data_IF_233878276365
#
_entry.id   IF_233878276365
#
_cell.length_a   1.000
_cell.length_b   1.000
_cell.length_c   1.000
_cell.angle_alpha   90.00
_cell.angle_beta   90.00
_cell.angle_gamma   90.00
#
_symmetry.space_group_name_H-M   'P 1'
#
loop_
_entity.id
_entity.type
_entity.pdbx_description
1 polymer ?
#
# COMPACT_ATOMS: atom_id res chain seq x y z
N UNK A 1 48.78 -9.54 -32.24
CA UNK A 1 47.67 -10.12 -30.92
C UNK A 1 46.26 -9.78 -31.96
N UNK A 2 45.53 -11.17 -31.98
CA UNK A 2 44.60 -11.64 -32.31
C UNK A 2 43.17 -10.42 -32.23
N UNK A 3 42.47 -9.53 -32.91
CA UNK A 3 41.23 -8.97 -33.02
C UNK A 3 40.43 -8.98 -31.78
N UNK A 4 40.27 -10.42 -31.80
CA UNK A 4 39.37 -11.56 -31.01
C UNK A 4 39.78 -11.62 -30.18
N UNK A 5 41.05 -11.71 -29.61
CA UNK A 5 41.60 -11.61 -27.77
C UNK A 5 41.32 -10.25 -27.18
N UNK A 6 41.19 -9.26 -27.97
CA UNK A 6 40.82 -7.70 -27.61
C UNK A 6 39.76 -7.58 -27.31
N UNK A 7 38.73 -7.96 -27.97
CA UNK A 7 36.88 -8.03 -28.02
C UNK A 7 36.97 -9.16 -26.50
N UNK A 8 37.34 -10.22 -26.81
CA UNK A 8 36.94 -11.06 -25.34
C UNK A 8 37.88 -10.19 -23.96
N UNK A 9 38.42 -9.47 -24.14
CA UNK A 9 39.26 -8.96 -22.84
C UNK A 9 38.47 -8.06 -22.73
N UNK A 10 38.05 -7.20 -23.58
CA UNK A 10 36.85 -5.77 -23.15
C UNK A 10 35.59 -6.17 -22.76
N UNK A 11 35.19 -7.23 -23.18
CA UNK A 11 33.89 -7.86 -22.44
C UNK A 11 34.09 -8.73 -21.16
N UNK A 12 35.15 -9.00 -20.61
CA UNK A 12 35.79 -9.56 -18.92
C UNK A 12 35.92 -8.48 -18.38
N UNK A 13 36.47 -7.49 -18.67
CA UNK A 13 36.52 -5.85 -18.06
C UNK A 13 35.19 -5.33 -17.76
N UNK A 14 34.38 -5.48 -18.78
CA UNK A 14 33.19 -4.55 -18.22
C UNK A 14 31.97 -5.72 -17.40
N UNK A 15 32.33 -6.85 -17.16
CA UNK A 15 31.62 -7.96 -16.44
C UNK A 15 32.00 -7.80 -14.76
N UNK A 16 33.26 -7.51 -15.22
CA UNK A 16 34.34 -7.30 -13.69
C UNK A 16 33.69 -6.07 -12.89
N UNK A 17 33.86 -5.31 -13.62
CA UNK A 17 33.23 -3.94 -13.43
C UNK A 17 32.03 -4.20 -12.70
N UNK A 18 30.82 -4.52 -13.20
CA UNK A 18 28.95 -4.06 -13.48
C UNK A 18 29.14 -5.85 -11.96
N UNK A 19 30.29 -6.57 -11.70
CA UNK A 19 30.04 -7.38 -10.47
C UNK A 19 30.53 -6.29 -9.30
N UNK A 20 31.78 -5.76 -9.49
CA UNK A 20 32.49 -5.05 -8.31
C UNK A 20 30.97 -3.56 -7.43
N UNK A 21 30.71 -3.76 -8.36
CA UNK A 21 30.04 -2.48 -8.11
C UNK A 21 28.06 -2.86 -7.44
N UNK A 22 27.77 -3.95 -8.36
CA UNK A 22 27.07 -4.54 -7.66
C UNK A 22 26.91 -5.56 -5.43
N UNK A 23 28.45 -6.00 -5.70
CA UNK A 23 28.84 -6.26 -4.24
C UNK A 23 29.26 -5.09 -3.52
N UNK A 24 29.09 -3.48 -4.24
CA UNK A 24 29.63 -2.58 -3.10
C UNK A 24 28.09 -2.15 -2.56
N UNK A 25 27.48 -2.25 -3.32
CA UNK A 25 25.69 -1.84 -3.09
C UNK A 25 25.28 -2.89 -2.08
N UNK A 26 25.20 -3.86 -2.27
CA UNK A 26 25.10 -5.09 -1.51
C UNK A 26 25.39 -4.51 0.56
N UNK A 27 26.93 -4.63 0.10
CA UNK A 27 27.80 -4.60 1.41
C UNK A 27 27.10 -2.89 1.71
N UNK A 28 27.13 -1.91 1.44
CA UNK A 28 26.31 -0.83 1.96
C UNK A 28 24.73 -0.93 2.67
N UNK A 29 24.08 -1.79 1.46
CA UNK A 29 23.18 -1.80 2.35
C UNK A 29 22.44 -2.83 3.29
N UNK A 30 23.44 -3.91 3.21
CA UNK A 30 23.29 -4.71 4.66
C UNK A 30 23.77 -4.16 6.02
N UNK A 31 25.22 -2.70 5.42
CA UNK A 31 25.68 -2.11 6.32
C UNK A 31 24.71 -1.27 7.18
N UNK A 32 23.54 -0.43 6.13
CA UNK A 32 22.36 -0.57 6.78
C UNK A 32 21.20 -0.54 7.32
N UNK A 33 21.03 -1.63 7.14
CA UNK A 33 19.87 -2.59 7.60
C UNK A 33 20.97 -3.86 9.02
N UNK A 34 21.99 -3.39 9.20
CA UNK A 34 22.26 -4.31 10.41
C UNK A 34 22.11 -4.62 11.55
N UNK A 35 21.39 -3.28 12.12
CA UNK A 35 20.62 -3.37 13.27
C UNK A 35 19.56 -4.32 13.24
N UNK A 36 18.84 -4.70 12.40
CA UNK A 36 17.65 -5.46 11.99
C UNK A 36 18.06 -7.07 11.45
N UNK A 37 19.45 -7.45 11.81
CA UNK A 37 19.91 -8.53 11.36
C UNK A 37 20.06 -9.35 12.90
N UNK A 38 19.23 -9.94 13.70
CA UNK A 38 19.10 -10.21 14.84
C UNK A 38 18.35 -11.53 14.43
N UNK A 39 18.38 -12.43 16.15
CA UNK A 39 17.50 -13.67 16.11
C UNK A 39 16.60 -13.66 16.88
N UNK A 40 16.30 -12.74 17.44
CA UNK A 40 15.83 -12.22 18.55
C UNK A 40 14.59 -11.01 18.61
N UNK A 41 14.78 -10.25 17.75
CA UNK A 41 13.93 -8.92 17.26
C UNK A 41 12.88 -9.43 15.82
N UNK A 42 12.09 -8.23 15.88
CA UNK A 42 11.54 -8.04 14.24
C UNK A 42 12.41 -7.58 13.61
N UNK A 43 11.82 -7.67 12.79
CA UNK A 43 12.50 -7.43 11.04
C UNK A 43 11.98 -7.12 10.21
N UNK A 44 12.82 -6.75 8.98
CA UNK A 44 11.70 -6.38 7.35
C UNK A 44 12.22 -6.95 6.35
N UNK A 45 11.81 -7.15 5.18
CA UNK A 45 12.53 -7.33 4.14
C UNK A 45 12.27 -6.44 3.04
N UNK A 46 13.31 -6.24 2.12
CA UNK A 46 13.62 -4.52 1.30
C UNK A 46 14.08 -5.43 -0.48
N UNK A 47 13.48 -4.51 -1.03
CA UNK A 47 13.86 -4.68 -2.53
C UNK A 47 14.44 -3.18 -2.99
N UNK A 48 15.45 -3.40 -3.87
CA UNK A 48 16.19 -1.77 -4.88
C UNK A 48 15.47 -2.23 -6.41
N UNK A 49 14.45 -1.87 -6.74
CA UNK A 49 14.56 -2.33 -8.13
C UNK A 49 15.16 -1.01 -8.57
N UNK A 50 15.74 -1.22 -9.94
CA UNK A 50 16.81 0.03 -10.82
C UNK A 50 16.34 -0.49 -12.61
N UNK A 51 16.14 0.09 -13.28
CA UNK A 51 15.62 0.37 -14.84
C UNK A 51 14.90 -0.81 -14.75
N UNK A 52 14.01 -1.26 -13.98
CA UNK A 52 12.73 -1.79 -14.04
C UNK A 52 13.32 -3.73 -13.72
N UNK A 53 14.34 -3.83 -12.86
CA UNK A 53 15.25 -5.31 -12.58
C UNK A 53 15.27 -4.85 -11.10
N UNK A 54 14.92 -5.82 -10.37
CA UNK A 54 15.70 -6.08 -8.78
C UNK A 54 16.92 -6.14 -8.58
N UNK A 55 17.75 -5.23 -8.47
CA UNK A 55 19.29 -5.11 -8.00
C UNK A 55 19.61 -5.71 -7.17
N UNK A 56 18.68 -5.58 -5.94
CA UNK A 56 18.97 -6.13 -4.56
C UNK A 56 17.43 -6.73 -3.64
N UNK A 57 17.54 -7.49 -2.94
CA UNK A 57 16.53 -7.96 -2.76
C UNK A 57 17.18 -9.17 -1.21
N UNK A 58 16.50 -8.76 -0.23
CA UNK A 58 17.07 -9.27 1.12
C UNK A 58 16.07 -8.97 2.45
N UNK A 59 15.98 -10.12 3.12
CA UNK A 59 15.15 -9.94 4.41
C UNK A 59 16.18 -10.15 5.99
N UNK A 60 15.63 -9.54 7.07
CA UNK A 60 16.26 -9.35 7.77
C UNK A 60 15.35 -9.85 9.13
N UNK A 61 16.26 -10.02 10.21
CA UNK A 61 15.13 -10.54 11.63
C UNK A 61 14.25 -11.38 11.74
N UNK A 62 13.45 -11.31 12.58
CA UNK A 62 11.99 -12.72 12.52
C UNK A 62 10.71 -11.74 12.55
N UNK A 63 9.81 -13.33 11.51
CA UNK A 63 8.36 -12.99 11.29
C UNK A 63 7.88 -13.20 12.85
N UNK A 64 7.98 -14.10 14.04
CA UNK A 64 7.56 -14.94 14.01
C UNK A 64 8.22 -15.31 15.75
N UNK A 65 8.30 -14.38 16.56
CA UNK A 65 9.16 -14.60 17.88
C UNK A 65 8.95 -15.85 19.15
N UNK A 66 7.63 -16.14 18.37
CA UNK A 66 7.24 -17.57 19.05
C UNK A 66 7.79 -18.80 18.89
N UNK A 67 8.11 -18.97 17.97
CA UNK A 67 8.57 -20.26 16.70
C UNK A 67 10.10 -19.52 15.98
N UNK A 68 10.57 -18.69 16.24
CA UNK A 68 11.80 -18.69 15.65
C UNK A 68 11.81 -18.32 14.13
N UNK A 69 10.55 -17.76 13.54
CA UNK A 69 10.84 -18.30 11.60
C UNK A 69 11.51 -17.05 11.57
N UNK A 70 12.10 -16.87 10.35
CA UNK A 70 13.05 -16.05 10.24
C UNK A 70 11.68 -14.96 8.71
N UNK A 71 12.18 -13.80 9.45
CA UNK A 71 11.50 -13.03 7.67
C UNK A 71 12.64 -13.55 6.17
N UNK A 72 11.38 -13.59 5.33
CA UNK A 72 12.38 -13.97 4.00
C UNK A 72 11.89 -13.09 3.11
N UNK A 73 12.28 -12.77 2.25
CA UNK A 73 11.87 -11.77 0.65
C UNK A 73 10.62 -12.48 0.28
N UNK A 74 10.23 -13.25 0.52
CA UNK A 74 8.49 -13.85 0.21
C UNK A 74 7.65 -14.15 1.35
N UNK A 75 8.29 -13.53 2.76
CA UNK A 75 7.02 -13.27 3.87
C UNK A 75 5.98 -12.52 3.22
N UNK A 76 4.73 -12.61 3.91
CA UNK A 76 3.96 -11.97 3.47
C UNK A 76 3.58 -10.59 4.47
N UNK A 77 3.28 -9.78 4.02
CA UNK A 77 3.13 -8.34 5.18
C UNK A 77 2.00 -7.49 5.17
N UNK A 78 1.33 -7.13 6.69
CA UNK A 78 -0.02 -6.50 6.29
C UNK A 78 0.84 -5.21 6.08
N UNK A 79 0.63 -4.42 5.18
CA UNK A 79 1.16 -3.66 4.73
C UNK A 79 0.09 -2.11 5.10
N UNK A 80 -0.98 -2.10 5.67
CA UNK A 80 -1.70 -1.27 6.24
C UNK A 80 -2.32 -0.29 4.64
N UNK A 81 -2.22 1.09 5.34
CA UNK A 81 -2.38 2.34 4.36
C UNK A 81 -1.48 2.50 2.98
N UNK A 82 -0.47 1.64 2.84
CA UNK A 82 0.22 1.16 1.69
C UNK A 82 -0.70 0.50 0.45
N UNK A 83 -1.66 0.15 0.72
CA UNK A 83 -2.69 -0.90 0.03
C UNK A 83 -3.42 0.65 -0.53
N UNK A 84 -3.92 1.37 -0.24
CA UNK A 84 -4.57 2.30 -0.63
C UNK A 84 -4.24 2.95 -2.43
N UNK A 85 -2.94 3.40 -2.58
CA UNK A 85 -2.30 3.15 -4.19
C UNK A 85 -3.22 2.13 -4.70
N UNK A 86 -2.94 0.75 -4.58
CA UNK A 86 -3.69 -0.50 -5.52
C UNK A 86 -5.04 -0.30 -5.29
N UNK A 87 -5.72 0.19 -4.72
CA UNK A 87 -7.22 0.30 -4.37
C UNK A 87 -7.60 1.57 -5.60
N UNK A 88 -7.06 2.52 -5.70
CA UNK A 88 -7.16 3.64 -6.70
C UNK A 88 -6.65 3.62 -8.12
N UNK A 89 -5.65 2.97 -7.94
CA UNK A 89 -5.38 1.91 -9.07
C UNK A 89 -6.10 1.21 -9.95
N UNK A 90 -6.41 0.15 -9.27
CA UNK A 90 -8.18 -0.34 -9.68
C UNK A 90 -9.05 0.27 -9.95
N UNK A 91 -9.53 1.72 -9.22
CA UNK A 91 -10.88 2.51 -9.86
C UNK A 91 -10.06 2.98 -11.10
N UNK A 92 -9.06 3.39 -10.88
CA UNK A 92 -8.61 4.11 -12.45
C UNK A 92 -8.34 3.39 -13.60
N UNK A 93 -8.70 2.15 -13.55
CA UNK A 93 -8.02 0.98 -14.49
C UNK A 93 -9.73 0.53 -15.10
N UNK A 94 -10.76 0.66 -14.17
CA UNK A 94 -12.23 0.50 -14.39
C UNK A 94 -12.59 1.65 -14.85
N UNK A 95 -12.25 2.93 -15.05
CA UNK A 95 -12.41 4.00 -15.67
C UNK A 95 -12.00 4.18 -16.96
N UNK A 96 -10.68 3.75 -17.28
CA UNK A 96 -10.40 3.22 -18.31
C UNK A 96 -10.71 2.36 -19.19
N UNK A 97 -11.50 1.66 -18.50
CA UNK A 97 -12.51 0.76 -19.40
C UNK A 97 -13.82 1.29 -19.37
N UNK A 98 -13.80 1.96 -19.18
CA UNK A 98 -15.49 2.51 -19.50
C UNK A 98 -16.69 2.20 -18.55
N UNK A 99 -16.17 1.18 -17.38
CA UNK A 99 -17.42 0.47 -16.30
C UNK A 99 -17.24 1.43 -15.41
N UNK A 100 -17.03 2.59 -14.88
CA UNK A 100 -16.98 3.68 -13.89
C UNK A 100 -16.76 5.08 -14.41
N UNK A 101 -16.95 5.61 -14.00
CA UNK A 101 -16.56 7.54 -13.49
C UNK A 101 -15.89 7.98 -12.30
N UNK A 102 -14.66 8.40 -12.20
CA UNK A 102 -14.51 9.69 -11.28
C UNK A 102 -15.63 9.77 -10.71
N UNK A 103 -16.23 10.73 -11.68
CA UNK A 103 -17.28 11.11 -10.79
C UNK A 103 -18.61 10.93 -10.75
N UNK A 104 -18.96 9.56 -11.02
CA UNK A 104 -19.60 8.82 -10.19
C UNK A 104 -20.42 9.01 -8.75
N UNK A 105 -20.94 9.17 -8.34
CA UNK A 105 -21.89 9.31 -7.12
C UNK A 105 -21.57 7.82 -6.77
N UNK A 106 -21.00 7.85 -5.20
CA UNK A 106 -21.10 6.40 -4.74
C UNK A 106 -22.02 6.03 -3.96
N UNK A 107 -23.45 5.94 -4.29
CA UNK A 107 -24.62 5.63 -4.26
C UNK A 107 -24.83 4.85 -5.25
N UNK A 108 -25.04 4.87 -6.17
CA UNK A 108 -24.98 4.29 -7.88
C UNK A 108 -24.35 2.76 -7.48
N UNK A 109 -23.40 2.53 -6.63
CA UNK A 109 -22.62 1.29 -6.08
C UNK A 109 -23.14 0.57 -4.91
N UNK A 110 -22.92 1.81 -3.68
CA UNK A 110 -23.52 1.69 -2.42
C UNK A 110 -24.40 2.46 -2.03
N UNK A 111 -25.68 2.06 -2.09
CA UNK A 111 -27.26 2.58 -1.85
C UNK A 111 -27.18 3.03 -0.22
N UNK A 112 -26.15 2.46 0.59
CA UNK A 112 -26.63 2.28 1.91
C UNK A 112 -26.12 3.50 2.27
N UNK A 113 -25.52 4.09 1.53
CA UNK A 113 -24.56 5.38 1.72
C UNK A 113 -25.67 6.22 1.61
N UNK A 114 -25.93 7.00 2.74
CA UNK A 114 -27.44 8.16 2.45
C UNK A 114 -27.03 9.35 1.71
N UNK A 115 -28.25 9.81 1.85
CA UNK A 115 -28.42 11.22 0.77
C UNK A 115 -28.33 12.06 1.93
N UNK A 116 -27.09 12.85 1.84
CA UNK A 116 -26.28 13.93 2.64
C UNK A 116 -27.20 15.40 2.11
N UNK A 117 -28.17 15.48 1.10
CA UNK A 117 -27.98 16.27 0.17
C UNK A 117 -26.96 16.63 -0.55
N UNK A 118 -25.78 15.97 -0.76
CA UNK A 118 -24.50 16.60 -1.50
C UNK A 118 -23.98 15.48 -2.15
N UNK A 119 -23.58 15.66 -3.50
CA UNK A 119 -23.46 14.50 -4.33
C UNK A 119 -21.80 14.03 -3.77
N UNK A 120 -21.93 12.68 -3.32
CA UNK A 120 -19.94 12.23 -2.97
C UNK A 120 -19.71 11.32 -4.42
N UNK A 121 -18.21 11.64 -4.68
CA UNK A 121 -18.07 10.96 -6.28
C UNK A 121 -16.17 10.51 -5.99
N UNK A 122 -16.50 9.18 -6.57
CA UNK A 122 -15.39 8.19 -6.11
C UNK A 122 -13.87 9.14 -6.03
N UNK A 123 -14.09 9.99 -6.91
CA UNK A 123 -12.43 10.69 -6.74
C UNK A 123 -12.77 11.74 -5.45
N UNK A 124 -13.80 12.20 -4.48
CA UNK A 124 -14.08 12.55 -3.56
C UNK A 124 -13.43 11.46 -2.33
N UNK A 125 -13.80 10.22 -2.43
CA UNK A 125 -13.33 9.06 -1.86
C UNK A 125 -11.84 8.88 -1.80
N UNK A 126 -11.07 8.60 -2.83
CA UNK A 126 -9.85 8.40 -3.13
C UNK A 126 -8.94 10.04 -2.77
N UNK A 127 -9.65 10.88 -3.12
CA UNK A 127 -8.48 11.59 -2.78
C UNK A 127 -8.58 12.51 -0.99
N UNK A 128 -9.55 11.65 -0.53
CA UNK A 128 -10.07 12.25 1.18
C UNK A 128 -10.57 13.31 1.16
N UNK A 129 -11.26 13.81 0.38
CA UNK A 129 -12.21 15.61 0.31
C UNK A 129 -13.80 15.15 0.29
N UNK A 130 -14.19 13.67 0.62
CA UNK A 130 -15.79 13.01 0.80
C UNK A 130 -16.43 13.85 1.63
N UNK A 131 -15.71 14.35 2.93
CA UNK A 131 -16.29 14.82 4.24
C UNK A 131 -16.98 13.79 5.02
N UNK A 132 -16.76 12.37 4.96
CA UNK A 132 -16.97 11.08 5.22
C UNK A 132 -16.24 11.00 6.50
N UNK A 133 -17.21 10.65 7.72
CA UNK A 133 -16.61 10.50 9.12
C UNK A 133 -15.87 9.11 8.77
N UNK A 134 -14.87 9.28 9.61
CA UNK A 134 -13.69 7.92 9.68
C UNK A 134 -13.98 6.60 10.46
N UNK A 135 -14.70 5.88 10.24
CA UNK A 135 -14.63 4.52 10.65
C UNK A 135 -13.95 4.27 11.89
N UNK A 136 -13.06 4.02 11.78
CA UNK A 136 -11.74 3.71 13.39
C UNK A 136 -12.24 4.98 14.35
N UNK A 137 -12.21 6.29 14.08
CA UNK A 137 -12.77 6.89 15.11
C UNK A 137 -14.37 6.80 15.92
N UNK A 138 -15.17 6.15 14.79
CA UNK A 138 -16.41 6.15 15.18
C UNK A 138 -16.78 5.06 15.96
N UNK A 139 -15.87 3.72 15.33
CA UNK A 139 -15.73 2.58 15.95
C UNK A 139 -15.13 2.93 17.73
N UNK A 140 -14.34 3.85 17.62
CA UNK A 140 -13.59 3.46 19.29
C UNK A 140 -14.50 4.46 19.75
N UNK A 141 -14.99 5.09 19.34
CA UNK A 141 -16.34 6.28 19.93
C UNK A 141 -17.44 5.44 20.87
N UNK A 142 -17.59 4.38 19.85
CA UNK A 142 -18.96 3.51 20.56
C UNK A 142 -17.97 2.07 21.03
N UNK A 143 -16.63 2.21 21.60
CA UNK A 143 -16.19 1.16 23.03
C UNK A 143 -15.37 -0.01 21.85
N UNK A 144 -15.81 0.15 20.74
CA UNK A 144 -14.85 -0.94 19.51
C UNK A 144 -13.46 -0.90 19.73
N UNK A 145 -12.11 -2.19 19.66
CA UNK A 145 -11.07 -1.73 20.38
C UNK A 145 -10.69 -2.62 18.89
N UNK A 146 -9.30 -2.04 18.63
CA UNK A 146 -8.49 -2.42 17.33
C UNK A 146 -8.28 -3.79 17.20
N UNK A 147 -8.75 -4.24 18.12
CA UNK A 147 -7.93 -6.20 18.13
C UNK A 147 -9.82 -6.93 18.23
N UNK A 148 -10.55 -6.09 17.98
CA UNK A 148 -12.02 -6.65 17.63
C UNK A 148 -12.02 -7.49 16.42
N UNK A 149 -13.10 -7.93 15.98
CA UNK A 149 -13.14 -8.48 14.13
C UNK A 149 -13.87 -7.39 13.91
N UNK A 150 -13.24 -6.43 13.37
CA UNK A 150 -14.71 -5.65 12.43
C UNK A 150 -14.52 -5.73 10.81
N UNK A 151 -15.71 -6.07 10.35
CA UNK A 151 -16.15 -6.49 9.28
C UNK A 151 -16.83 -5.55 8.42
N UNK A 152 -17.03 -5.52 7.27
CA UNK A 152 -16.74 -4.75 6.01
C UNK A 152 -18.81 -4.25 6.47
N UNK A 153 -19.44 -5.31 6.81
CA UNK A 153 -21.03 -4.99 7.19
C UNK A 153 -21.10 -4.23 8.20
N UNK A 154 -20.28 -4.12 9.13
CA UNK A 154 -19.97 -3.87 10.47
C UNK A 154 -19.49 -1.91 9.70
N UNK A 155 -18.99 -1.67 9.07
CA UNK A 155 -18.73 -0.03 8.44
C UNK A 155 -19.74 -0.10 7.65
N UNK A 156 -20.43 -1.07 6.46
CA UNK A 156 -21.82 0.04 5.58
C UNK A 156 -23.06 0.12 6.85
N UNK A 157 -23.06 -0.93 8.15
CA UNK A 157 -24.32 -0.12 8.87
C UNK A 157 -23.98 0.86 9.75
N UNK A 158 -22.35 1.20 9.54
CA UNK A 158 -21.98 2.55 10.64
C UNK A 158 -22.26 3.36 9.35
N UNK A 159 -21.57 3.37 8.75
CA UNK A 159 -22.02 4.28 7.23
C UNK A 159 -23.58 4.79 6.92
N UNK A 160 -24.30 3.57 6.88
CA UNK A 160 -25.46 4.26 6.86
C UNK A 160 -27.07 4.83 7.77
N UNK A 161 -25.89 5.04 9.00
CA UNK A 161 -26.32 5.19 10.32
C UNK A 161 -25.91 6.72 10.39
N UNK A 162 -25.17 7.80 9.61
CA UNK A 162 -24.65 8.73 9.44
C UNK A 162 -25.73 9.81 9.14
N UNK A 163 -25.71 10.98 9.91
CA UNK A 163 -26.72 11.97 9.30
C UNK A 163 -26.09 13.07 8.54
N UNK A 164 -24.73 13.18 8.60
CA UNK A 164 -23.86 14.49 8.10
C UNK A 164 -22.99 14.28 8.04
N UNK A 165 -22.03 14.80 7.30
CA UNK A 165 -20.42 15.17 6.87
C UNK A 165 -19.99 16.13 7.73
N UNK A 166 -18.89 15.96 7.64
CA UNK A 166 -17.64 17.10 8.65
C UNK A 166 -17.51 18.08 7.72
N UNK A 167 -17.85 18.47 6.56
CA UNK A 167 -17.81 19.31 5.68
C UNK A 167 -18.59 18.93 4.11
N UNK A 168 -18.26 19.52 3.12
CA UNK A 168 -19.00 19.72 2.10
C UNK A 168 -18.00 18.85 1.01
N UNK A 169 -18.54 17.59 0.56
CA UNK A 169 -17.04 17.45 -0.74
C UNK A 169 -16.53 18.20 -1.76
N UNK A 170 -15.34 18.11 -1.31
CA UNK A 170 -14.35 18.59 -2.17
C UNK A 170 -13.81 20.31 -1.32
N UNK A 171 -14.79 20.54 -0.50
CA UNK A 171 -14.23 21.90 0.25
C UNK A 171 -13.11 21.75 0.90
N UNK A 172 -12.85 20.33 1.52
CA UNK A 172 -11.63 20.25 2.65
C UNK A 172 -10.90 18.93 2.57
N UNK A 173 -10.13 18.39 3.18
CA UNK A 173 -8.90 17.54 2.99
C UNK A 173 -8.75 16.86 4.63
N UNK A 174 -9.88 15.68 4.75
CA UNK A 174 -9.38 15.11 5.97
C UNK A 174 -9.09 13.72 5.55
N UNK A 175 -8.19 13.01 5.77
CA UNK A 175 -7.93 11.46 5.74
C UNK A 175 -9.06 10.62 6.48
N UNK A 176 -9.47 9.62 5.50
CA UNK A 176 -10.87 8.90 5.95
C UNK A 176 -10.83 7.72 5.30
N UNK A 177 -10.50 6.32 6.44
CA UNK A 177 -10.58 4.91 6.03
C UNK A 177 -11.95 4.90 5.05
N UNK A 178 -13.24 5.28 5.39
CA UNK A 178 -14.30 5.16 5.55
C UNK A 178 -14.27 5.05 3.94
N UNK A 179 -13.89 5.79 3.37
CA UNK A 179 -13.51 6.40 2.00
C UNK A 179 -13.25 4.96 1.33
N UNK A 180 -12.39 4.50 1.81
CA UNK A 180 -11.29 3.30 1.33
C UNK A 180 -11.74 2.04 1.05
N UNK A 181 -12.23 2.03 2.29
CA UNK A 181 -13.52 0.49 2.55
C UNK A 181 -14.49 1.10 1.27
N UNK A 182 -15.45 1.79 1.18
CA UNK A 182 -16.30 2.17 0.02
C UNK A 182 -15.96 1.94 -1.34
N UNK A 183 -14.41 2.55 -1.09
CA UNK A 183 -13.65 2.18 -2.88
C UNK A 183 -13.63 0.76 -3.34
N UNK A 184 -13.32 0.16 -2.09
CA UNK A 184 -12.90 -1.35 -1.96
C UNK A 184 -14.03 -2.22 -2.52
N UNK A 185 -15.50 -1.79 -2.56
CA UNK A 185 -16.82 -2.76 -2.41
C UNK A 185 -17.45 -1.59 -3.47
N UNK A 186 -16.67 -1.26 -4.90
CA UNK A 186 -16.64 -0.49 -6.31
C UNK A 186 -16.48 -1.69 -6.95
#
# INVERSE_FOLDING_TARGET
MNKFLQIFLFQFMFFGYSQSESIKLNDQVDQLFKVWDTNNGPGLALAIIKDGAIVYKKAYGIANLEYDIPITPSSVFHIASVSKQFTVFSILLLEKQGKLSLDDDIRKYIPEVPDFGKKITLQHLASHTSGLRDQWNLLSMAGWRFDDVITKEHILKLVSKQKELNFSPGDEFMYCNTGFTLLAEV
#
